data_IF_012185675291
#
_entry.id   IF_012185675291
#
_cell.length_a   1.000
_cell.length_b   1.000
_cell.length_c   1.000
_cell.angle_alpha   90.00
_cell.angle_beta   90.00
_cell.angle_gamma   90.00
#
_symmetry.space_group_name_H-M   'P 1'
#
loop_
_entity.id
_entity.type
_entity.pdbx_description
1 polymer ?
#
# COMPACT_ATOMS: atom_id res chain seq x y z
N UNK A 1 -2.41 -23.88 -11.75
CA UNK A 1 -2.04 -22.80 -12.81
C UNK A 1 -3.50 -22.40 -13.66
N UNK A 2 -4.30 -23.39 -14.20
CA UNK A 2 -5.49 -22.88 -14.90
C UNK A 2 -6.78 -22.97 -13.88
N UNK A 3 -6.61 -23.14 -13.15
CA UNK A 3 -7.90 -22.61 -12.40
C UNK A 3 -7.68 -21.35 -12.12
N UNK A 4 -6.52 -21.08 -11.10
CA UNK A 4 -5.98 -19.58 -10.90
C UNK A 4 -6.34 -18.55 -11.85
N UNK A 5 -6.23 -18.93 -13.14
CA UNK A 5 -6.22 -18.29 -14.03
C UNK A 5 -7.41 -18.29 -14.33
N UNK A 6 -8.86 -18.83 -14.38
CA UNK A 6 -10.14 -18.58 -14.92
C UNK A 6 -10.86 -18.22 -13.28
N UNK A 7 -9.93 -18.38 -12.15
CA UNK A 7 -10.90 -17.12 -11.09
C UNK A 7 -10.52 -16.05 -11.22
N UNK A 8 -9.75 -15.77 -11.30
CA UNK A 8 -8.85 -14.18 -11.80
C UNK A 8 -9.31 -13.44 -13.10
N UNK A 9 -9.68 -14.38 -13.98
CA UNK A 9 -10.42 -13.54 -15.21
C UNK A 9 -12.21 -13.24 -14.66
N UNK A 10 -12.66 -14.33 -13.89
CA UNK A 10 -14.07 -14.06 -13.53
C UNK A 10 -14.10 -12.99 -12.70
N UNK A 11 -12.97 -13.03 -11.09
CA UNK A 11 -13.14 -11.87 -10.23
C UNK A 11 -12.49 -10.31 -10.55
N UNK A 12 -11.51 -10.51 -11.57
CA UNK A 12 -11.47 -9.08 -12.33
C UNK A 12 -12.40 -8.19 -12.63
N UNK A 13 -13.10 -9.10 -13.99
CA UNK A 13 -14.24 -8.38 -14.04
C UNK A 13 -15.19 -8.22 -13.51
N UNK A 14 -15.64 -9.52 -12.38
CA UNK A 14 -16.58 -8.67 -11.77
C UNK A 14 -16.32 -7.78 -10.42
N UNK A 15 -15.26 -7.31 -10.29
CA UNK A 15 -14.83 -5.80 -9.23
C UNK A 15 -15.02 -4.81 -10.03
N UNK A 16 -15.15 -4.88 -11.08
CA UNK A 16 -15.68 -3.41 -12.30
C UNK A 16 -16.57 -3.50 -12.57
N UNK A 17 -17.70 -4.70 -12.63
CA UNK A 17 -19.04 -4.88 -13.74
C UNK A 17 -20.10 -4.56 -12.30
N UNK A 18 -19.70 -5.19 -11.70
CA UNK A 18 -20.62 -5.59 -10.29
C UNK A 18 -21.12 -3.78 -9.69
N UNK A 19 -22.21 -3.55 -9.11
CA UNK A 19 -22.42 -2.65 -8.58
C UNK A 19 -22.04 -2.74 -7.27
N UNK A 20 -21.13 -1.45 -6.60
CA UNK A 20 -20.44 -1.40 -5.37
C UNK A 20 -21.74 -1.59 -4.34
N UNK A 21 -23.03 -1.37 -4.31
CA UNK A 21 -23.78 -1.51 -3.47
C UNK A 21 -24.58 -2.66 -3.12
N UNK A 22 -24.28 -3.60 -3.83
CA UNK A 22 -24.80 -5.10 -3.87
C UNK A 22 -24.44 -5.82 -2.98
N UNK A 23 -25.30 -6.91 -2.31
CA UNK A 23 -24.80 -8.21 -1.36
C UNK A 23 -23.61 -8.91 -2.26
N UNK A 24 -24.33 -8.87 -3.43
CA UNK A 24 -22.82 -10.32 -4.52
C UNK A 24 -21.59 -9.33 -4.10
N UNK A 25 -21.59 -7.94 -4.62
CA UNK A 25 -20.37 -7.23 -4.76
C UNK A 25 -19.66 -7.76 -3.39
N UNK A 26 -20.25 -6.96 -2.05
CA UNK A 26 -19.61 -6.97 -0.89
C UNK A 26 -19.13 -8.87 -0.91
N UNK A 27 -20.43 -9.84 -1.18
CA UNK A 27 -19.50 -11.07 -0.87
C UNK A 27 -18.20 -11.18 -1.26
N UNK A 28 -18.46 -10.96 -2.68
CA UNK A 28 -17.15 -11.07 -3.83
C UNK A 28 -15.88 -10.01 -2.88
N UNK A 29 -16.29 -9.21 -2.61
CA UNK A 29 -15.19 -8.62 -1.81
C UNK A 29 -14.22 -8.79 -0.92
N UNK A 30 -15.75 -9.31 0.35
CA UNK A 30 -15.15 -9.80 1.58
C UNK A 30 -13.96 -11.73 1.02
N UNK A 31 -14.48 -12.34 0.14
CA UNK A 31 -14.39 -14.09 0.20
C UNK A 31 -12.96 -13.91 -1.05
N UNK A 32 -12.85 -12.87 -2.46
CA UNK A 32 -12.09 -13.20 -3.02
C UNK A 32 -11.30 -11.49 -3.38
N UNK A 33 -11.95 -10.39 -3.51
CA UNK A 33 -11.11 -9.22 -3.82
C UNK A 33 -10.10 -8.93 -2.46
N UNK A 34 -10.81 -8.67 -1.24
CA UNK A 34 -9.57 -7.99 -0.32
C UNK A 34 -8.58 -9.35 -0.01
N UNK A 35 -8.68 -10.51 -0.04
CA UNK A 35 -7.49 -11.24 0.55
C UNK A 35 -6.57 -11.75 -0.84
N UNK A 36 -7.51 -11.83 -2.18
CA UNK A 36 -6.76 -12.04 -3.45
C UNK A 36 -6.12 -10.92 -3.77
N UNK A 37 -6.81 -9.78 -3.74
CA UNK A 37 -6.09 -8.30 -4.39
C UNK A 37 -4.57 -8.00 -3.58
N UNK A 38 -3.83 -7.77 -4.24
CA UNK A 38 -1.82 -7.16 -3.99
C UNK A 38 -1.44 -8.76 -3.43
N UNK A 39 -1.89 -10.38 -3.77
CA UNK A 39 -1.37 -11.16 -2.95
C UNK A 39 0.12 -11.00 -3.26
N UNK A 40 0.69 -11.43 -1.66
CA UNK A 40 2.44 -11.69 -2.40
C UNK A 40 3.20 -10.00 -2.66
N UNK A 41 2.62 -9.00 -2.50
CA UNK A 41 2.85 -7.80 -2.74
C UNK A 41 2.57 -6.80 -1.40
N UNK A 42 3.01 -7.05 -0.08
CA UNK A 42 3.34 -6.91 1.13
C UNK A 42 3.38 -5.31 1.30
N UNK A 43 4.71 -4.71 0.52
CA UNK A 43 4.97 -3.64 0.67
C UNK A 43 3.55 -2.32 -0.41
N UNK A 44 3.60 -2.69 -1.31
CA UNK A 44 2.47 -1.75 -2.22
C UNK A 44 0.85 -2.11 -1.24
N UNK A 45 0.18 -3.28 -0.42
CA UNK A 45 -0.41 -3.08 0.18
C UNK A 45 -0.72 -2.02 1.36
N UNK A 46 0.63 -2.28 2.50
CA UNK A 46 0.94 -1.23 2.98
C UNK A 46 1.21 0.15 2.81
N UNK A 47 2.10 0.79 1.96
CA UNK A 47 2.27 1.60 0.99
C UNK A 47 0.66 1.92 0.78
N UNK A 48 -0.33 1.26 -0.15
CA UNK A 48 -1.86 2.12 -0.63
C UNK A 48 -2.53 2.13 0.73
N UNK A 49 -2.22 1.76 1.57
CA UNK A 49 -3.16 1.57 2.52
C UNK A 49 -2.49 2.98 3.84
N UNK A 50 -1.29 3.29 3.79
CA UNK A 50 -0.91 4.46 4.42
C UNK A 50 -1.30 5.66 4.09
N UNK A 51 -1.19 5.87 2.36
CA UNK A 51 -1.69 6.82 1.36
C UNK A 51 -3.24 7.13 0.96
N UNK A 52 -4.21 6.07 1.56
CA UNK A 52 -5.46 6.12 1.53
C UNK A 52 -5.82 6.77 2.82
N UNK A 53 -5.57 5.83 3.73
CA UNK A 53 -6.03 6.42 5.38
C UNK A 53 -5.67 7.94 5.80
N UNK A 54 -4.27 8.12 5.33
CA UNK A 54 -3.90 9.70 6.26
C UNK A 54 -3.72 10.82 4.32
N UNK A 55 -4.38 10.04 3.42
CA UNK A 55 -4.83 11.24 2.56
C UNK A 55 -3.09 11.98 1.73
N UNK A 56 -2.32 11.15 2.38
CA UNK A 56 -0.99 11.80 1.99
C UNK A 56 -0.65 11.34 0.53
N UNK A 57 0.46 12.27 -0.02
CA UNK A 57 0.96 12.62 -1.28
C UNK A 57 1.65 11.46 -1.43
N UNK A 58 1.28 10.41 -2.29
CA UNK A 58 1.93 8.93 -2.88
C UNK A 58 3.34 9.63 -3.20
N UNK A 59 3.27 10.64 -4.17
CA UNK A 59 5.04 10.88 -4.71
C UNK A 59 5.88 11.36 -3.71
N UNK A 60 5.40 12.16 -2.77
CA UNK A 60 6.13 12.65 -1.45
C UNK A 60 7.07 11.55 -0.86
N UNK A 61 5.82 10.66 -0.26
CA UNK A 61 6.17 9.33 -0.19
C UNK A 61 7.26 8.05 -0.36
N UNK A 62 6.86 8.00 -1.62
CA UNK A 62 8.03 7.56 -2.35
C UNK A 62 8.85 8.22 -2.93
N UNK A 63 9.59 9.56 -2.78
CA UNK A 63 10.65 10.79 -2.69
C UNK A 63 11.14 10.42 -1.41
N UNK A 64 10.20 9.92 0.01
CA UNK A 64 11.18 9.79 0.97
C UNK A 64 11.64 8.33 1.16
N UNK A 65 11.13 7.65 0.93
CA UNK A 65 11.29 5.89 0.34
C UNK A 65 12.88 5.58 -0.20
N UNK A 66 13.58 6.40 -0.80
CA UNK A 66 14.12 6.43 -1.66
C UNK A 66 15.90 6.29 -1.40
N UNK A 67 15.71 4.78 -0.67
CA UNK A 67 17.52 4.47 -0.26
C UNK A 67 17.41 3.36 -1.74
N UNK A 68 18.97 3.09 -1.59
CA UNK A 68 19.67 1.83 -2.63
C UNK A 68 18.86 0.79 -2.77
N UNK A 69 18.37 0.15 -1.59
CA UNK A 69 18.20 -0.84 -1.61
C UNK A 69 16.54 -0.69 -1.18
N UNK A 70 15.78 0.04 -1.32
CA UNK A 70 14.63 0.39 -1.76
C UNK A 70 13.82 0.55 -2.78
N UNK A 71 15.31 0.86 -3.97
CA UNK A 71 14.61 1.17 -5.30
C UNK A 71 13.98 0.62 -6.54
N UNK A 72 14.42 -0.91 -6.34
CA UNK A 72 13.62 -1.50 -7.19
C UNK A 72 12.45 -1.68 -7.30
N UNK A 73 11.80 -1.66 -5.67
CA UNK A 73 10.80 -1.79 -5.03
C UNK A 73 9.79 0.06 -5.00
N UNK A 74 10.29 0.97 -4.90
CA UNK A 74 9.75 2.03 -5.03
C UNK A 74 9.51 2.45 -6.41
N UNK A 75 10.38 2.04 -7.75
CA UNK A 75 10.37 2.12 -9.00
C UNK A 75 8.69 1.35 -9.57
N UNK A 76 9.00 0.19 -8.59
CA UNK A 76 7.94 -0.87 -9.37
C UNK A 76 6.17 -0.01 -8.56
N UNK A 77 6.90 0.25 -7.61
CA UNK A 77 4.66 0.88 -6.88
C UNK A 77 5.25 2.59 -7.62
N UNK A 78 5.72 3.58 -8.24
CA UNK A 78 5.87 4.28 -9.14
C UNK A 78 5.03 3.85 -10.10
N UNK A 79 5.33 2.87 -11.12
CA UNK A 79 5.09 2.46 -12.18
C UNK A 79 3.22 1.79 -12.11
N UNK A 80 3.20 1.10 -11.46
CA UNK A 80 1.97 0.89 -10.59
C UNK A 80 0.66 2.12 -10.36
N UNK A 81 1.25 2.75 -9.93
CA UNK A 81 0.76 4.70 -9.50
C UNK A 81 0.11 5.30 -11.03
N UNK A 82 1.69 5.02 -11.57
CA UNK A 82 1.18 5.96 -13.10
C UNK A 82 1.11 5.17 -14.05
N UNK A 83 0.42 3.96 -14.40
CA UNK A 83 0.34 3.48 -15.90
C UNK A 83 -0.93 2.18 -15.34
N UNK A 84 -1.01 1.88 -13.96
CA UNK A 84 -1.98 0.56 -13.74
C UNK A 84 -3.44 1.28 -12.98
N UNK A 85 -3.15 2.38 -11.61
CA UNK A 85 -4.29 2.92 -11.17
C UNK A 85 -5.20 3.42 -12.55
N UNK A 86 -6.66 4.08 -12.16
CA UNK A 86 -7.28 4.84 -13.17
C UNK A 86 -7.07 6.06 -12.62
N UNK A 87 -6.69 6.71 -14.00
CA UNK A 87 -6.35 8.44 -13.35
C UNK A 87 -7.87 9.26 -13.55
N UNK A 88 -8.18 9.51 -12.77
CA UNK A 88 -9.14 11.01 -13.05
C UNK A 88 -9.83 11.27 -14.63
N UNK A 89 -11.18 11.18 -14.46
CA UNK A 89 -11.83 11.63 -16.02
C UNK A 89 -11.76 10.48 -16.95
N UNK A 90 -11.37 8.86 -16.39
CA UNK A 90 -10.98 8.22 -17.74
C UNK A 90 -12.30 7.46 -17.76
N UNK A 91 -13.27 7.69 -18.46
CA UNK A 91 -14.49 6.48 -18.40
C UNK A 91 -14.11 4.79 -18.16
N UNK A 92 -12.97 4.57 -19.21
CA UNK A 92 -12.69 2.80 -19.14
C UNK A 92 -12.15 2.81 -18.32
N UNK A 93 -13.24 2.01 -17.26
CA UNK A 93 -12.01 0.96 -16.58
C UNK A 93 -11.27 0.16 -16.78
N UNK A 94 -10.30 -0.08 -16.94
CA UNK A 94 -9.91 -1.23 -17.01
C UNK A 94 -9.48 -2.10 -16.36
N UNK A 95 -9.95 -3.64 -16.81
CA UNK A 95 -10.17 -4.76 -16.03
C UNK A 95 -8.62 -4.89 -15.09
N UNK A 96 -8.80 -5.24 -13.46
CA UNK A 96 -7.93 -4.70 -12.45
C UNK A 96 -6.67 -6.14 -12.23
N UNK A 97 -6.53 -6.65 -13.08
CA UNK A 97 -5.66 -7.70 -13.81
C UNK A 97 -4.29 -7.97 -12.87
N UNK A 98 -3.92 -6.76 -12.92
CA UNK A 98 -2.55 -6.16 -12.05
C UNK A 98 -2.51 -6.26 -10.69
N UNK A 99 -4.01 -5.95 -9.88
CA UNK A 99 -4.01 -6.51 -8.72
C UNK A 99 -3.72 -7.86 -8.38
N UNK A 100 -4.03 -8.85 -9.22
CA UNK A 100 -4.05 -10.19 -9.11
C UNK A 100 -2.54 -10.66 -9.83
N UNK A 101 -2.05 -10.08 -10.52
CA UNK A 101 -0.94 -10.24 -11.43
C UNK A 101 -0.36 -11.92 -10.65
N UNK A 102 0.51 -11.83 -9.41
CA UNK A 102 1.39 -12.66 -8.61
C UNK A 102 0.65 -14.13 -8.53
N UNK A 103 -0.77 -14.16 -8.59
CA UNK A 103 -1.42 -15.34 -8.42
C UNK A 103 -2.34 -16.04 -10.13
N UNK A 104 -1.47 -15.07 -10.97
CA UNK A 104 -1.40 -15.66 -12.04
C UNK A 104 0.31 -16.20 -12.79
N UNK A 105 1.12 -15.52 -11.95
CA UNK A 105 2.69 -15.88 -12.39
C UNK A 105 3.06 -15.21 -11.23
N UNK A 106 4.10 -15.70 -9.75
CA UNK A 106 5.07 -15.27 -9.34
C UNK A 106 5.88 -14.29 -9.46
N UNK A 107 6.30 -14.24 -10.72
CA UNK A 107 7.10 -13.20 -11.20
C UNK A 107 6.87 -12.07 -11.77
N UNK A 108 5.81 -11.78 -11.76
CA UNK A 108 5.36 -10.50 -11.90
C UNK A 108 5.82 -9.29 -10.52
N UNK A 109 5.86 -8.63 -10.64
CA UNK A 109 6.04 -7.60 -9.33
C UNK A 109 6.61 -8.22 -8.55
N UNK A 110 8.16 -8.61 -8.74
CA UNK A 110 8.65 -9.56 -7.64
C UNK A 110 9.92 -8.65 -7.10
N UNK A 111 10.18 -7.66 -7.23
CA UNK A 111 10.24 -6.79 -6.51
C UNK A 111 9.66 -5.87 -4.89
N UNK A 112 8.43 -6.62 -5.34
CA UNK A 112 7.43 -6.13 -4.26
C UNK A 112 6.96 -7.42 -3.19
N UNK A 113 7.44 -8.69 -3.43
CA UNK A 113 7.84 -9.31 -2.79
C UNK A 113 8.50 -9.20 -1.24
N UNK A 114 7.75 -9.75 -0.69
CA UNK A 114 8.49 -9.22 1.26
C UNK A 114 9.75 -9.76 0.96
N UNK A 115 10.55 -10.82 0.47
CA UNK A 115 11.53 -11.68 0.10
C UNK A 115 12.88 -10.53 -0.60
N UNK A 116 12.41 -9.96 -1.32
CA UNK A 116 12.82 -8.85 -2.21
C UNK A 116 12.89 -7.31 -1.96
N UNK A 117 11.82 -7.37 -0.98
CA UNK A 117 11.76 -5.70 -0.32
C UNK A 117 11.78 -5.80 0.62
N UNK A 118 12.39 -6.70 1.67
CA UNK A 118 12.65 -6.71 3.27
C UNK A 118 12.60 -5.20 3.88
N UNK A 119 13.38 -4.61 3.57
CA UNK A 119 13.32 -3.28 4.29
C UNK A 119 12.78 -2.02 3.90
N UNK A 120 11.58 -1.91 2.76
CA UNK A 120 11.09 -1.32 2.14
C UNK A 120 9.43 -1.72 3.30
N UNK A 121 9.19 -3.10 3.26
CA UNK A 121 8.09 -3.83 3.88
C UNK A 121 8.24 -3.95 5.45
N UNK A 122 9.07 -3.30 6.04
CA UNK A 122 9.34 -3.18 7.42
C UNK A 122 9.37 -1.94 7.75
N UNK A 123 9.46 -0.57 6.78
CA UNK A 123 9.40 0.78 6.79
C UNK A 123 8.13 1.36 6.39
N UNK A 124 7.41 0.59 5.77
CA UNK A 124 6.30 0.86 5.17
C UNK A 124 5.03 -0.03 6.31
N UNK A 125 5.41 -1.15 6.91
CA UNK A 125 5.04 -1.31 8.05
C UNK A 125 5.03 -0.43 9.16
N UNK A 126 5.88 0.10 9.79
CA UNK A 126 6.28 0.92 10.80
C UNK A 126 5.71 2.08 10.79
N UNK A 127 5.77 2.54 9.54
CA UNK A 127 4.78 4.72 9.24
C UNK A 127 3.59 3.84 9.54
N UNK A 128 3.19 2.76 9.48
CA UNK A 128 1.31 2.61 9.43
C UNK A 128 1.18 1.99 10.76
N UNK A 129 2.12 1.33 11.30
CA UNK A 129 1.53 0.75 12.81
C UNK A 129 1.66 2.57 13.81
N UNK A 130 2.40 3.68 12.96
CA UNK A 130 2.91 4.56 14.10
C UNK A 130 1.39 5.86 13.64
N UNK A 131 1.04 5.48 12.47
CA UNK A 131 0.45 6.59 12.07
C UNK A 131 -1.33 6.45 11.51
N UNK A 132 -1.38 5.02 11.53
CA UNK A 132 -2.43 4.52 10.49
C UNK A 132 -3.49 4.22 11.61
N UNK A 133 -4.90 4.26 11.78
CA UNK A 133 -6.13 3.27 12.52
C UNK A 133 -5.81 1.73 12.23
N UNK A 134 -5.44 1.00 13.01
CA UNK A 134 -5.22 -0.15 13.07
C UNK A 134 -6.94 -1.05 14.09
N UNK A 135 -6.80 -2.11 13.19
CA UNK A 135 -8.24 -2.58 14.08
C UNK A 135 -7.13 -3.54 15.24
N UNK A 136 -8.23 -3.75 16.17
CA UNK A 136 -7.38 -4.29 17.65
C UNK A 136 -6.41 -5.50 17.49
N UNK A 137 -6.48 -6.61 16.33
CA UNK A 137 -6.26 -7.51 16.35
C UNK A 137 -5.44 -7.21 14.66
N UNK A 138 -4.90 -6.06 13.86
CA UNK A 138 -4.45 -5.95 13.40
C UNK A 138 -3.37 -5.40 13.59
N UNK A 139 -1.96 -6.24 13.49
CA UNK A 139 -0.84 -5.57 13.60
C UNK A 139 -0.21 -6.11 11.86
N UNK A 140 0.70 -4.46 11.65
CA UNK A 140 1.22 -4.56 10.49
C UNK A 140 3.15 -4.89 10.52
N UNK A 141 3.48 -5.13 11.50
CA UNK A 141 4.61 -6.16 11.73
C UNK A 141 4.69 -7.03 11.99
N UNK A 142 3.48 -7.90 12.00
CA UNK A 142 3.38 -9.32 12.08
C UNK A 142 3.12 -10.10 11.00
N UNK A 143 4.78 -9.72 9.73
CA UNK A 143 4.90 -9.86 8.76
C UNK A 143 6.09 -11.17 9.22
N UNK A 144 6.29 -12.60 8.85
CA UNK A 144 6.76 -13.33 9.26
C UNK A 144 8.47 -13.19 8.64
N UNK A 145 8.68 -12.57 8.25
CA UNK A 145 9.75 -12.00 7.20
C UNK A 145 10.57 -11.12 7.74
N UNK A 146 9.89 -9.98 8.47
CA UNK A 146 10.05 -8.87 9.30
C UNK A 146 10.98 -9.03 10.25
N UNK A 147 10.26 -10.53 11.06
CA UNK A 147 10.67 -10.86 12.32
C UNK A 147 12.37 -10.81 12.22
N UNK A 148 13.02 -11.47 11.14
CA UNK A 148 14.41 -11.98 10.84
C UNK A 148 15.06 -10.82 10.65
N UNK A 149 14.84 -9.67 10.50
CA UNK A 149 15.51 -8.48 10.26
C UNK A 149 16.29 -8.38 11.28
N UNK A 150 17.71 -8.11 10.98
CA UNK A 150 19.23 -7.77 11.81
C UNK A 150 18.54 -6.26 12.92
N UNK A 151 18.75 -6.78 14.08
CA UNK A 151 18.24 -5.38 14.97
C UNK A 151 18.62 -3.91 14.45
N UNK A 152 19.94 -3.83 14.01
CA UNK A 152 20.87 -2.48 13.55
C UNK A 152 19.76 -2.39 12.47
N UNK A 153 19.49 -2.89 11.50
CA UNK A 153 18.88 -2.25 9.92
C UNK A 153 17.31 -1.96 10.70
N UNK A 154 16.28 -2.65 11.82
CA UNK A 154 15.39 -1.91 12.02
C UNK A 154 15.45 -1.04 12.84
N UNK A 155 16.54 -0.66 13.74
CA UNK A 155 16.82 0.65 14.72
C UNK A 155 17.26 1.63 13.61
N UNK A 156 18.07 1.29 12.36
CA UNK A 156 17.99 2.67 11.12
C UNK A 156 16.61 2.37 10.57
N UNK A 157 16.10 1.76 10.34
CA UNK A 157 14.67 1.81 9.33
C UNK A 157 13.58 2.76 10.53
N UNK A 158 13.53 2.57 11.84
CA UNK A 158 12.90 3.30 12.57
C UNK A 158 13.29 4.66 12.95
N UNK A 159 14.30 4.57 13.04
CA UNK A 159 14.95 6.45 12.82
C UNK A 159 14.22 6.97 11.40
N UNK A 160 14.28 6.81 10.29
CA UNK A 160 13.93 6.84 9.25
C UNK A 160 12.11 7.10 9.47
N UNK A 161 11.96 6.07 10.06
CA UNK A 161 10.40 6.43 10.03
C UNK A 161 10.26 7.27 10.62
N UNK A 162 10.36 7.33 11.63
CA UNK A 162 10.23 8.58 12.70
C UNK A 162 10.42 9.96 11.93
N UNK A 163 11.75 10.11 11.29
CA UNK A 163 11.68 11.18 10.34
C UNK A 163 10.80 11.18 9.27
N UNK A 164 10.62 10.49 9.22
CA UNK A 164 9.12 10.64 7.91
C UNK A 164 7.91 11.24 8.47
N UNK A 165 7.19 10.49 9.35
CA UNK A 165 6.24 11.03 10.35
C UNK A 165 6.26 12.64 10.36
N UNK A 166 8.02 13.21 10.86
CA UNK A 166 8.09 14.40 11.64
C UNK A 166 8.18 15.74 9.98
N UNK A 167 8.26 14.72 9.17
CA UNK A 167 8.52 16.01 7.66
C UNK A 167 7.15 15.61 6.86
N UNK A 168 6.25 14.70 7.15
CA UNK A 168 4.73 14.70 7.05
C UNK A 168 4.09 16.15 6.89
N UNK A 169 4.08 16.49 5.30
CA UNK A 169 3.14 17.88 4.89
C UNK A 169 2.00 17.68 5.82
N UNK A 170 1.53 18.56 6.60
CA UNK A 170 0.32 18.57 6.85
C UNK A 170 -0.67 18.65 6.09
N UNK A 171 -1.59 17.46 5.89
CA UNK A 171 -2.65 18.55 5.28
C UNK A 171 -3.24 20.03 5.15
N UNK A 172 -3.52 20.20 3.90
CA UNK A 172 -4.22 21.77 4.28
C UNK A 172 -5.54 21.10 5.02
N UNK A 173 -6.21 20.36 5.45
CA UNK A 173 -7.43 19.80 5.81
C UNK A 173 -6.66 20.11 7.60
N UNK A 174 -5.86 19.44 8.15
CA UNK A 174 -5.24 19.94 9.31
C UNK A 174 -4.60 21.07 10.11
N UNK A 175 -4.01 21.64 9.14
CA UNK A 175 -3.67 23.18 9.23
C UNK A 175 -5.19 23.98 9.14
N UNK A 176 -6.27 24.24 8.71
CA UNK A 176 -7.54 24.91 9.36
C UNK A 176 -8.26 24.37 10.07
N UNK A 177 -8.14 22.88 11.20
CA UNK A 177 -8.68 22.38 12.27
C UNK A 177 -8.01 22.89 13.84
N UNK A 178 -8.82 23.51 14.26
CA UNK A 178 -8.50 24.09 15.54
C UNK A 178 -7.28 23.69 16.31
N UNK A 179 -6.70 23.06 15.94
CA UNK A 179 -5.31 22.05 16.11
C UNK A 179 -4.25 22.73 15.71
N UNK A 180 -4.16 22.74 14.45
CA UNK A 180 -3.35 23.41 13.00
C UNK A 180 -3.23 25.03 13.74
N UNK A 181 -4.26 25.45 14.14
CA UNK A 181 -4.05 27.21 14.02
C UNK A 181 -3.68 27.41 15.44
N UNK A 182 -3.88 26.82 16.49
CA UNK A 182 -3.31 26.90 17.62
C UNK A 182 -1.15 26.98 17.71
N UNK A 183 -0.91 25.82 16.97
CA UNK A 183 0.28 25.47 16.39
C UNK A 183 1.27 27.11 15.50
N UNK A 184 -0.08 27.54 14.91
CA UNK A 184 0.88 28.46 13.88
C UNK A 184 0.47 30.13 15.22
N UNK A 185 -0.04 29.91 16.15
CA UNK A 185 -0.21 31.21 17.56
C UNK A 185 1.18 31.23 18.07
N UNK A 186 1.87 30.31 18.51
CA UNK A 186 2.66 29.60 19.25
C UNK A 186 4.17 30.35 18.03
N UNK A 187 4.33 30.28 17.17
CA UNK A 187 5.17 30.55 16.44
C UNK A 187 5.49 32.40 16.26
#
# INVERSE_FOLDING_TARGET
>A
PLISITWIRLFAKLENTLNQRSTSFRMLRYLCFLPLSWAGMHAFKLFANYVTQLRADGYWLLGQLMLPQHYPGVKTIHTIMTTQLPQEGVADRKIPYYKYARLLDSAFYADLQTSNCLSLTYILAKLTSLECQMAPNADPMKIKLIENMPKDAKDFLDTMAAKIVLLRPTSQIEMYSEAGKLALEEQ
#
